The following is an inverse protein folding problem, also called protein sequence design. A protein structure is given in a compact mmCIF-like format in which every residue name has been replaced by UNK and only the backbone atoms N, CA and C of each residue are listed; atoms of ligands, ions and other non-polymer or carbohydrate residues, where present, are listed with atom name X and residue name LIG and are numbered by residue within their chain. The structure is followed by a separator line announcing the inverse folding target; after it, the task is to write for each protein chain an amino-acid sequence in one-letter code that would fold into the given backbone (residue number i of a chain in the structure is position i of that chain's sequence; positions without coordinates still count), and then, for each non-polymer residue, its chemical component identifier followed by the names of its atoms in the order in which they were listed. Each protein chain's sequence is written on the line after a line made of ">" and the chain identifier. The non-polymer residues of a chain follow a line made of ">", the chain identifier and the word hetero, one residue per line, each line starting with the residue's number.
data_IF_717814970327
#
_entry.id   IF_717814970327
#
_cell.length_a   1.000
_cell.length_b   1.000
_cell.length_c   1.000
_cell.angle_alpha   90.00
_cell.angle_beta   90.00
_cell.angle_gamma   90.00
#
_symmetry.space_group_name_H-M   'P 1'
#
loop_
_entity.id
_entity.type
_entity.pdbx_description
1 polymer ?
#
# COMPACT_ATOMS: atom_id res chain seq x y z
N UNK A 1 -8.02 3.03 -33.00
CA UNK A 1 -8.13 1.92 -31.90
C UNK A 1 -7.82 2.50 -30.20
N UNK A 2 -8.47 1.83 -28.98
CA UNK A 2 -7.71 2.24 -28.16
C UNK A 2 -7.34 0.79 -27.57
N UNK A 3 -6.13 1.21 -27.00
CA UNK A 3 -5.05 0.25 -26.47
C UNK A 3 -4.79 0.84 -25.06
N UNK A 4 -6.31 -1.04 -24.32
CA UNK A 4 -6.24 -0.88 -22.84
C UNK A 4 -5.28 -1.29 -22.42
N UNK A 5 -4.39 -0.62 -21.35
CA UNK A 5 -3.44 -1.39 -20.37
C UNK A 5 -3.55 -1.69 -18.76
N UNK A 6 -4.00 -2.58 -18.77
CA UNK A 6 -4.21 -3.38 -17.28
C UNK A 6 -2.57 -3.96 -16.49
N UNK A 7 -2.60 -3.94 -15.40
CA UNK A 7 -1.33 -4.64 -14.82
C UNK A 7 -1.44 -6.04 -14.42
N UNK A 8 -2.81 -6.87 -14.45
CA UNK A 8 -2.64 -8.39 -14.82
C UNK A 8 -3.39 -8.49 -15.79
N UNK A 9 -2.99 -10.06 -15.85
CA UNK A 9 -3.71 -10.59 -17.17
C UNK A 9 -5.32 -10.84 -16.80
N UNK A 10 -5.64 -11.39 -15.73
CA UNK A 10 -6.78 -11.14 -15.04
C UNK A 10 -8.28 -10.24 -15.35
N UNK A 11 -7.24 -9.03 -14.88
CA UNK A 11 -8.06 -7.50 -15.01
C UNK A 11 -8.39 -6.99 -16.07
N UNK A 12 -6.67 -7.65 -17.10
CA UNK A 12 -7.23 -7.61 -18.55
C UNK A 12 -8.41 -8.14 -19.30
N UNK A 13 -8.32 -9.67 -18.69
CA UNK A 13 -9.61 -10.54 -18.95
C UNK A 13 -11.01 -9.79 -18.46
N UNK A 14 -11.26 -9.60 -17.66
CA UNK A 14 -12.33 -8.59 -17.30
C UNK A 14 -13.03 -7.58 -17.85
N UNK A 15 -11.76 -6.49 -18.29
CA UNK A 15 -12.21 -5.41 -19.00
C UNK A 15 -12.90 -6.03 -20.72
N UNK A 16 -11.52 -6.59 -21.00
CA UNK A 16 -12.32 -7.48 -22.62
C UNK A 16 -13.69 -7.94 -22.70
N UNK A 17 -13.97 -8.55 -20.94
CA UNK A 17 -15.28 -9.05 -21.61
C UNK A 17 -16.25 -7.96 -20.88
N UNK A 18 -16.09 -7.03 -19.99
CA UNK A 18 -17.06 -5.91 -20.23
C UNK A 18 -17.30 -4.84 -20.77
N UNK A 19 -15.82 -5.24 -22.30
CA UNK A 19 -16.38 -4.41 -23.42
C UNK A 19 -17.43 -4.80 -24.28
N UNK A 20 -17.23 -6.43 -24.15
CA UNK A 20 -18.31 -7.13 -24.97
C UNK A 20 -17.86 -7.29 -26.61
N UNK A 21 -18.63 -8.16 -27.06
CA UNK A 21 -18.34 -8.60 -28.51
C UNK A 21 -17.64 -9.97 -28.91
N UNK A 22 -16.85 -9.95 -29.91
CA UNK A 22 -15.87 -10.96 -30.80
C UNK A 22 -14.67 -10.52 -29.97
N UNK A 23 -13.92 -11.45 -28.99
CA UNK A 23 -13.03 -11.24 -29.13
C UNK A 23 -11.89 -12.37 -29.30
N UNK A 24 -10.91 -11.73 -29.67
CA UNK A 24 -9.75 -12.33 -30.48
C UNK A 24 -8.45 -12.78 -29.98
N UNK A 25 -8.25 -13.63 -29.14
CA UNK A 25 -7.11 -13.99 -28.58
C UNK A 25 -5.72 -13.94 -29.09
N UNK A 26 -4.65 -13.26 -28.85
CA UNK A 26 -3.52 -13.10 -29.64
C UNK A 26 -2.45 -13.54 -28.23
N UNK A 27 -0.90 -13.52 -28.42
CA UNK A 27 -0.45 -13.53 -27.74
C UNK A 27 -0.15 -12.49 -26.98
N UNK A 28 -0.13 -12.35 -25.80
CA UNK A 28 -0.17 -11.16 -24.80
C UNK A 28 -0.96 -9.83 -24.88
N UNK A 29 -2.09 -10.27 -25.69
CA UNK A 29 -3.39 -9.44 -25.96
C UNK A 29 -4.80 -9.82 -25.88
N UNK A 30 -5.66 -9.22 -26.19
CA UNK A 30 -6.82 -9.74 -26.89
C UNK A 30 -7.55 -8.34 -27.56
N UNK A 31 -7.46 -8.59 -28.59
CA UNK A 31 -8.77 -7.82 -29.44
C UNK A 31 -10.39 -7.76 -29.32
N UNK A 32 -11.00 -6.77 -28.94
CA UNK A 32 -12.02 -7.00 -28.74
C UNK A 32 -13.10 -5.46 -29.25
N UNK A 33 -13.69 -6.27 -30.84
CA UNK A 33 -14.32 -4.90 -31.47
C UNK A 33 -12.98 -3.53 -32.30
N UNK A 34 -12.76 -2.66 -31.64
CA UNK A 34 -11.65 -1.98 -31.64
C UNK A 34 -11.07 -1.58 -30.81
N UNK A 35 -11.02 -2.28 -29.48
CA UNK A 35 -10.00 -2.17 -28.59
C UNK A 35 -8.98 -3.50 -28.42
N UNK A 36 -8.33 -2.78 -28.03
CA UNK A 36 -6.87 -3.87 -27.69
C UNK A 36 -6.65 -3.84 -26.27
N UNK A 37 -6.72 -5.00 -25.77
CA UNK A 37 -6.58 -5.08 -24.35
C UNK A 37 -5.32 -5.93 -23.95
N UNK A 38 -4.15 -5.45 -23.22
CA UNK A 38 -3.33 -5.86 -22.58
C UNK A 38 -2.86 -5.57 -21.53
N UNK A 39 -1.64 -6.42 -20.93
CA UNK A 39 -1.15 -6.15 -19.48
C UNK A 39 0.24 -5.81 -18.88
N UNK A 40 0.39 -5.92 -18.07
CA UNK A 40 1.78 -5.34 -17.63
C UNK A 40 2.35 -6.70 -16.88
N UNK A 41 1.72 -7.66 -16.46
CA UNK A 41 2.37 -8.49 -15.46
C UNK A 41 2.82 -8.19 -13.86
N UNK A 42 2.72 -6.73 -13.73
CA UNK A 42 3.57 -6.15 -12.52
C UNK A 42 4.69 -5.17 -13.15
N UNK A 43 5.70 -5.04 -12.31
CA UNK A 43 6.36 -4.06 -13.25
C UNK A 43 7.39 -4.59 -14.00
N UNK A 44 7.19 -3.96 -15.52
CA UNK A 44 7.90 -4.42 -16.28
C UNK A 44 8.97 -3.54 -16.76
N UNK A 45 8.87 -2.65 -16.43
CA UNK A 45 10.31 -0.77 -16.79
C UNK A 45 10.38 -0.84 -15.02
N UNK A 46 11.84 -0.84 -14.70
CA UNK A 46 11.93 -0.25 -13.40
C UNK A 46 13.16 0.88 -13.24
N UNK A 47 13.88 1.21 -12.62
CA UNK A 47 15.36 1.72 -12.50
C UNK A 47 16.42 1.07 -12.29
N UNK A 48 17.66 1.37 -13.71
CA UNK A 48 18.72 0.65 -13.81
C UNK A 48 19.50 0.69 -12.33
N UNK A 49 20.03 -0.14 -12.42
CA UNK A 49 20.93 -0.35 -11.22
C UNK A 49 22.10 0.39 -11.51
N UNK A 50 23.42 0.65 -10.51
CA UNK A 50 24.26 1.56 -10.98
C UNK A 50 25.04 0.86 -11.39
N UNK A 51 25.39 -0.41 -11.86
CA UNK A 51 26.31 -0.99 -12.58
C UNK A 51 25.94 -1.08 -13.79
N UNK A 52 24.63 -0.18 -14.31
CA UNK A 52 24.06 -0.31 -15.82
C UNK A 52 24.59 1.28 -16.24
N UNK A 53 25.04 2.33 -15.82
CA UNK A 53 25.14 3.51 -15.96
C UNK A 53 26.66 3.15 -16.63
N UNK A 54 26.69 3.42 -17.69
CA UNK A 54 27.86 2.92 -18.32
C UNK A 54 28.86 4.11 -18.74
N UNK A 55 28.31 5.36 -18.15
CA UNK A 55 29.40 6.42 -17.78
C UNK A 55 30.14 6.78 -16.52
N UNK A 56 29.60 6.00 -15.31
CA UNK A 56 30.24 6.11 -14.23
C UNK A 56 30.66 4.74 -14.00
N UNK A 57 31.69 4.79 -12.82
CA UNK A 57 32.50 3.75 -12.17
C UNK A 57 31.49 3.26 -11.25
N UNK A 58 30.53 3.05 -11.34
CA UNK A 58 29.30 2.67 -9.98
C UNK A 58 29.05 1.36 -9.65
N UNK A 59 29.35 0.84 -11.26
CA UNK A 59 29.41 -0.70 -11.48
C UNK A 59 30.44 -1.82 -9.49
N UNK A 60 31.39 -0.71 -9.56
CA UNK A 60 32.67 -1.22 -8.32
C UNK A 60 31.86 -0.58 -7.02
N UNK A 61 32.25 -1.34 -6.43
CA UNK A 61 31.60 -1.10 -4.84
C UNK A 61 33.03 -0.32 -3.63
N UNK A 62 32.98 0.87 -3.64
CA UNK A 62 34.07 1.67 -3.45
C UNK A 62 33.40 2.64 -2.24
N UNK A 63 33.66 3.31 -1.06
CA UNK A 63 33.36 4.43 -0.33
C UNK A 63 33.45 6.11 -1.97
N UNK A 64 34.65 5.93 -2.21
CA UNK A 64 35.07 6.50 -2.61
C UNK A 64 34.09 6.87 -4.33
N UNK A 65 33.22 6.03 -4.42
CA UNK A 65 31.99 5.84 -5.72
C UNK A 65 30.69 6.52 -5.26
N UNK A 66 30.86 6.86 -3.85
CA UNK A 66 29.69 7.36 -3.23
C UNK A 66 29.32 8.79 -2.69
N UNK A 67 28.49 9.80 -3.00
CA UNK A 67 27.27 9.23 -3.17
C UNK A 67 26.71 8.57 -4.85
N UNK A 68 26.35 7.89 -4.63
CA UNK A 68 25.78 7.64 -6.06
C UNK A 68 24.48 8.22 -6.55
N UNK A 69 24.63 9.36 -7.48
CA UNK A 69 23.21 10.46 -7.83
C UNK A 69 23.15 10.62 -9.28
N UNK A 70 22.57 9.63 -10.10
CA UNK A 70 21.88 9.75 -11.36
C UNK A 70 20.94 10.76 -11.50
N UNK A 71 20.89 11.81 -11.28
CA UNK A 71 19.85 12.94 -11.39
C UNK A 71 21.15 13.72 -12.12
N UNK A 72 20.45 14.63 -13.22
CA UNK A 72 18.92 14.43 -13.86
C UNK A 72 18.52 13.03 -14.88
N UNK A 73 19.80 12.03 -14.93
CA UNK A 73 19.82 10.96 -15.96
C UNK A 73 19.55 9.81 -15.49
N UNK A 74 18.38 10.12 -14.70
CA UNK A 74 17.63 8.59 -14.70
C UNK A 74 17.45 7.53 -15.75
N UNK A 75 17.95 6.38 -15.74
CA UNK A 75 17.80 5.61 -16.61
C UNK A 75 17.32 4.64 -16.20
N UNK A 76 16.35 3.79 -16.95
CA UNK A 76 14.80 3.21 -17.05
C UNK A 76 15.10 1.66 -17.99
N UNK A 77 15.19 0.50 -17.16
CA UNK A 77 15.33 -0.70 -18.05
C UNK A 77 14.16 -1.70 -17.76
N UNK A 78 14.07 -2.45 -19.28
CA UNK A 78 12.77 -3.59 -18.94
C UNK A 78 13.47 -4.82 -17.54
N UNK A 79 12.62 -5.40 -17.47
CA UNK A 79 12.88 -6.35 -16.53
C UNK A 79 13.37 -7.69 -17.19
N UNK A 80 14.48 -8.18 -16.14
CA UNK A 80 15.74 -9.07 -16.80
C UNK A 80 14.77 -10.49 -16.54
N UNK A 81 13.14 -10.48 -16.02
CA UNK A 81 12.79 -11.73 -16.09
C UNK A 81 12.30 -11.95 -17.87
N UNK A 82 12.88 -13.23 -18.51
CA UNK A 82 12.27 -13.84 -19.42
C UNK A 82 11.07 -13.22 -19.98
N UNK A 83 9.52 -13.62 -19.44
CA UNK A 83 8.18 -13.22 -19.25
C UNK A 83 7.93 -12.40 -19.19
N UNK A 84 8.78 -11.05 -18.39
CA UNK A 84 8.41 -9.28 -18.09
C UNK A 84 8.87 -9.02 -19.96
N UNK A 85 10.56 -8.97 -20.13
CA UNK A 85 10.79 -8.82 -21.36
C UNK A 85 9.70 -9.32 -22.50
N UNK A 86 9.24 -10.14 -23.07
CA UNK A 86 8.35 -10.76 -23.89
C UNK A 86 6.68 -10.42 -23.40
N UNK A 87 6.53 -9.99 -22.26
CA UNK A 87 5.05 -9.10 -22.30
C UNK A 87 5.37 -7.61 -22.76
N UNK A 88 6.68 -7.08 -22.18
CA UNK A 88 7.51 -5.37 -22.70
C UNK A 88 7.04 -5.35 -24.21
N UNK A 89 7.84 -6.14 -24.77
CA UNK A 89 7.53 -6.21 -26.46
C UNK A 89 6.81 -6.07 -27.05
N UNK A 90 5.38 -7.50 -26.37
CA UNK A 90 3.69 -6.99 -26.90
C UNK A 90 3.61 -5.93 -26.47
N UNK A 91 3.63 -5.00 -25.24
CA UNK A 91 3.04 -3.89 -24.84
C UNK A 91 3.45 -2.64 -25.69
N UNK A 92 4.89 -2.61 -26.10
CA UNK A 92 5.47 -1.45 -26.67
C UNK A 92 5.43 -1.72 -27.99
N UNK A 93 5.05 -2.80 -28.78
CA UNK A 93 4.81 -3.12 -29.90
C UNK A 93 3.52 -3.07 -30.07
N UNK A 94 2.33 -2.91 -29.46
CA UNK A 94 1.10 -2.28 -29.95
C UNK A 94 0.85 -0.77 -29.11
N UNK A 95 1.73 -0.41 -28.63
CA UNK A 95 1.82 1.03 -28.23
C UNK A 95 2.21 1.69 -29.69
N UNK A 96 3.06 1.48 -30.16
CA UNK A 96 4.16 2.04 -31.24
C UNK A 96 3.05 1.81 -32.96
N UNK A 97 1.95 0.78 -32.76
CA UNK A 97 0.42 0.67 -33.92
C UNK A 97 0.34 2.16 -34.68
N UNK A 98 0.50 2.13 -35.67
CA UNK A 98 -0.38 3.50 -36.55
C UNK A 98 -1.69 3.56 -36.34
N UNK A 99 -2.48 2.48 -36.04
CA UNK A 99 -3.66 2.69 -36.02
C UNK A 99 -4.51 3.00 -34.57
N UNK A 100 -3.57 2.55 -33.73
CA UNK A 100 -3.34 2.85 -32.41
C UNK A 100 -3.60 4.27 -31.64
N UNK A 101 -4.81 5.19 -31.49
CA UNK A 101 -4.54 6.72 -31.09
C UNK A 101 -4.95 6.72 -30.27
N UNK A 102 -4.93 6.56 -28.92
CA UNK A 102 -5.37 6.34 -27.38
C UNK A 102 -4.85 5.40 -26.73
N UNK A 103 -4.23 5.39 -25.92
CA UNK A 103 -3.57 4.73 -24.40
C UNK A 103 -4.63 4.79 -23.95
N UNK A 104 -5.13 3.62 -23.13
CA UNK A 104 -6.18 3.93 -21.48
C UNK A 104 -4.82 2.76 -20.12
N UNK A 105 -4.63 4.11 -19.22
CA UNK A 105 -4.25 3.51 -17.89
C UNK A 105 -5.54 2.59 -17.51
N UNK A 106 -5.35 1.30 -17.49
CA UNK A 106 -6.43 0.16 -16.30
C UNK A 106 -5.58 -0.53 -15.52
N UNK A 107 -4.52 0.02 -15.03
CA UNK A 107 -3.52 -0.50 -13.83
C UNK A 107 -4.70 -0.17 -12.71
N UNK A 108 -3.95 -1.31 -11.42
CA UNK A 108 -4.50 -0.79 -10.45
C UNK A 108 -5.06 0.40 -10.01
N UNK A 109 -6.15 0.73 -9.30
CA UNK A 109 -6.22 2.38 -8.87
C UNK A 109 -5.56 2.55 -7.46
N UNK A 110 -4.03 2.52 -7.52
CA UNK A 110 -3.22 3.25 -6.75
C UNK A 110 -2.17 3.59 -7.26
N UNK A 111 -1.37 4.59 -6.32
CA UNK A 111 0.17 4.88 -7.27
C UNK A 111 0.90 3.97 -7.75
N UNK A 112 0.70 2.38 -7.10
CA UNK A 112 1.62 1.62 -8.23
C UNK A 112 1.04 1.34 -9.32
N UNK A 113 -0.15 1.20 -9.74
CA UNK A 113 -0.90 1.08 -10.93
C UNK A 113 -0.47 1.99 -12.02
N UNK A 114 -0.77 3.24 -11.50
CA UNK A 114 0.27 4.47 -12.29
C UNK A 114 1.64 4.46 -12.97
N UNK A 115 2.14 4.22 -11.46
CA UNK A 115 3.67 4.08 -12.20
C UNK A 115 4.28 3.19 -13.13
N UNK A 116 3.27 2.01 -12.41
CA UNK A 116 3.92 0.58 -14.19
C UNK A 116 3.26 1.39 -15.13
N UNK A 117 2.05 2.25 -15.41
CA UNK A 117 1.83 2.14 -16.91
C UNK A 117 2.78 4.03 -17.53
N UNK A 118 2.73 4.80 -16.25
CA UNK A 118 3.62 5.54 -16.89
C UNK A 118 5.27 5.19 -17.10
N UNK A 119 5.82 4.17 -16.22
CA UNK A 119 7.34 4.28 -16.75
C UNK A 119 7.36 3.38 -17.95
N UNK A 120 6.01 2.07 -18.22
CA UNK A 120 6.00 1.68 -19.87
C UNK A 120 5.98 2.61 -21.02
N UNK A 121 4.70 3.98 -20.58
CA UNK A 121 5.08 4.76 -22.09
C UNK A 121 6.24 5.73 -22.17
N UNK A 122 6.60 6.30 -21.09
CA UNK A 122 8.14 6.68 -21.25
C UNK A 122 9.50 6.25 -21.58
N UNK A 123 9.68 4.91 -21.28
CA UNK A 123 10.46 4.25 -21.80
C UNK A 123 10.08 3.52 -23.44
N UNK A 124 9.02 3.37 -23.52
CA UNK A 124 8.65 2.98 -25.24
C UNK A 124 8.60 4.30 -26.03
N UNK A 125 8.51 5.48 -25.46
CA UNK A 125 9.07 6.92 -25.98
C UNK A 125 7.72 7.16 -26.93
N UNK A 126 6.70 6.59 -26.40
CA UNK A 126 5.28 7.14 -27.59
C UNK A 126 4.41 8.32 -26.53
N UNK A 127 4.03 9.42 -27.93
CA UNK A 127 3.29 10.30 -27.59
C UNK A 127 1.92 10.51 -28.63
N UNK A 128 0.83 9.92 -27.35
CA UNK A 128 -0.65 9.61 -27.96
C UNK A 128 -1.23 9.98 -27.01
N UNK A 129 -2.24 10.64 -27.09
CA UNK A 129 -3.86 10.79 -25.76
C UNK A 129 -3.99 9.91 -25.19
N UNK A 130 -4.00 10.01 -23.49
CA UNK A 130 -3.99 9.30 -22.46
C UNK A 130 -4.99 9.55 -21.93
N UNK A 131 -6.03 8.06 -21.37
CA UNK A 131 -6.88 8.10 -20.33
C UNK A 131 -6.59 7.68 -19.24
N UNK A 132 -7.04 7.30 -17.99
CA UNK A 132 -7.48 6.84 -17.14
C UNK A 132 -8.76 6.36 -16.86
N UNK A 133 -8.63 4.77 -16.49
CA UNK A 133 -9.78 4.01 -16.45
C UNK A 133 -9.69 3.55 -14.95
N UNK A 134 -10.23 4.00 -14.17
CA UNK A 134 -10.03 3.59 -12.56
C UNK A 134 -10.84 2.50 -12.24
N UNK A 135 -11.11 1.22 -12.28
CA UNK A 135 -11.34 0.64 -11.69
C UNK A 135 -11.59 -0.44 -10.22
N UNK A 136 -12.07 -0.26 -9.61
CA UNK A 136 -12.29 -0.33 -7.96
C UNK A 136 -12.86 -1.92 -7.84
N UNK A 137 -13.88 -2.39 -9.02
CA UNK A 137 -14.52 -3.56 -8.64
C UNK A 137 -13.91 -4.40 -10.28
N UNK A 138 -14.09 -5.68 -10.08
CA UNK A 138 -14.17 -6.28 -11.14
C UNK A 138 -15.36 -7.02 -12.32
N UNK A 139 -16.92 -6.73 -11.30
CA UNK A 139 -18.02 -6.80 -11.87
C UNK A 139 -18.04 -5.96 -13.13
N UNK A 140 -18.76 -6.73 -13.99
CA UNK A 140 -18.70 -6.25 -15.67
C UNK A 140 -19.42 -4.61 -15.92
N UNK A 141 -21.02 -4.25 -14.59
CA UNK A 141 -21.26 -2.95 -14.40
C UNK A 141 -20.43 -1.99 -14.29
N UNK A 142 -19.67 -2.51 -13.22
CA UNK A 142 -18.56 -1.45 -12.70
C UNK A 142 -17.27 -1.18 -13.72
N UNK A 143 -17.36 -2.06 -14.20
CA UNK A 143 -15.84 -1.48 -15.71
C UNK A 143 -16.78 -1.29 -16.48
N UNK A 144 -17.88 -1.24 -17.22
CA UNK A 144 -18.97 -0.41 -17.83
C UNK A 144 -19.04 0.82 -17.67
N UNK A 145 -19.35 1.06 -16.45
CA UNK A 145 -19.61 2.58 -15.67
C UNK A 145 -18.46 3.01 -15.78
N UNK A 146 -16.95 2.69 -15.51
CA UNK A 146 -15.66 3.25 -15.18
C UNK A 146 -15.00 3.81 -17.03
N UNK A 147 -15.51 2.54 -18.19
CA UNK A 147 -15.04 2.72 -19.22
C UNK A 147 -15.97 4.43 -20.03
N UNK A 148 -17.31 4.25 -19.68
CA UNK A 148 -18.02 5.70 -19.67
C UNK A 148 -17.38 6.84 -19.17
N UNK A 149 -16.99 6.65 -17.78
CA UNK A 149 -16.74 7.53 -17.19
C UNK A 149 -15.08 7.82 -17.06
N UNK A 150 -14.41 7.15 -17.92
CA UNK A 150 -12.76 7.64 -18.17
C UNK A 150 -12.23 9.24 -17.90
N UNK A 151 -11.16 9.45 -17.02
CA UNK A 151 -11.45 10.93 -16.77
C UNK A 151 -10.01 10.56 -18.06
N UNK A 152 -9.08 11.98 -17.82
CA UNK A 152 -7.81 12.73 -18.27
C UNK A 152 -6.88 11.95 -17.35
N UNK A 153 -6.02 11.57 -18.36
CA UNK A 153 -4.53 11.00 -17.50
C UNK A 153 -3.70 12.04 -16.93
N UNK A 154 -3.93 13.33 -17.64
CA UNK A 154 -3.49 15.09 -16.45
C UNK A 154 -3.98 15.02 -15.58
N UNK A 155 -5.39 14.54 -15.29
CA UNK A 155 -5.64 14.68 -13.79
C UNK A 155 -5.06 13.86 -12.81
N UNK A 156 -4.42 12.81 -13.07
CA UNK A 156 -3.67 12.46 -12.33
C UNK A 156 -1.64 12.32 -12.31
N UNK A 157 -1.49 13.35 -12.29
CA UNK A 157 -0.59 13.49 -12.88
C UNK A 157 0.39 13.49 -11.27
N UNK A 158 -0.47 13.79 -10.14
CA UNK A 158 0.09 13.95 -9.10
C UNK A 158 0.52 12.84 -8.46
N UNK A 159 -0.60 12.03 -8.77
CA UNK A 159 0.06 10.91 -8.52
C UNK A 159 1.22 9.76 -9.15
N UNK A 160 1.17 10.16 -10.41
CA UNK A 160 2.60 9.78 -11.34
C UNK A 160 3.49 10.57 -10.79
N UNK A 161 3.54 11.63 -10.00
CA UNK A 161 5.01 12.26 -9.73
C UNK A 161 5.19 11.76 -8.19
N UNK A 162 4.09 11.35 -7.71
CA UNK A 162 4.51 11.16 -5.96
C UNK A 162 4.79 9.68 -6.33
N UNK A 163 4.50 8.40 -6.95
CA UNK A 163 5.12 7.52 -7.36
C UNK A 163 6.69 7.69 -7.71
N UNK A 164 6.48 8.13 -8.67
CA UNK A 164 8.27 8.32 -9.57
C UNK A 164 9.25 9.19 -8.36
N UNK A 165 8.67 10.00 -7.81
CA UNK A 165 9.90 10.03 -6.53
C UNK A 165 10.29 9.54 -5.95
N UNK A 166 9.11 8.51 -5.30
CA UNK A 166 9.37 8.11 -4.15
C UNK A 166 10.18 6.40 -4.52
N UNK A 167 9.50 5.96 -6.29
CA UNK A 167 10.64 5.23 -6.77
C UNK A 167 12.53 5.55 -6.35
N UNK A 168 12.51 6.87 -6.87
CA UNK A 168 13.48 7.41 -7.34
C UNK A 168 14.18 7.65 -5.77
N UNK A 169 13.49 8.40 -4.84
CA UNK A 169 14.02 8.32 -2.93
C UNK A 169 14.59 6.89 -2.70
N UNK A 170 13.37 5.94 -2.80
CA UNK A 170 14.00 4.50 -2.30
C UNK A 170 15.05 3.68 -2.64
N UNK A 171 15.45 4.53 -4.33
CA UNK A 171 16.63 3.72 -4.63
C UNK A 171 18.25 4.38 -4.63
N UNK A 172 17.53 5.80 -4.68
CA UNK A 172 18.89 6.53 -3.66
C UNK A 172 19.71 6.22 -2.55
N UNK A 173 18.54 6.10 -1.60
CA UNK A 173 18.76 5.72 0.11
C UNK A 173 18.96 4.24 0.19
N UNK A 174 18.54 3.03 -0.82
CA UNK A 174 18.69 2.41 -0.72
C UNK A 174 20.17 1.47 -1.49
N UNK A 175 20.43 2.17 -2.89
CA UNK A 175 21.78 1.96 -3.15
C UNK A 175 22.36 2.83 -2.11
N UNK A 176 22.74 3.92 -1.70
CA UNK A 176 23.28 4.04 -1.42
C UNK A 176 24.07 3.71 0.26
N UNK A 177 23.15 4.16 1.40
CA UNK A 177 23.18 3.40 2.61
C UNK A 177 23.60 2.08 2.47
N UNK A 178 22.88 0.69 2.00
CA UNK A 178 23.25 -0.35 1.68
C UNK A 178 24.73 -0.55 1.24
N UNK A 179 25.18 -0.01 0.09
CA UNK A 179 27.03 -0.33 -0.26
C UNK A 179 27.70 0.43 1.48
N UNK A 180 27.06 1.85 1.18
CA UNK A 180 27.97 2.67 2.77
C UNK A 180 28.07 1.43 3.72
N UNK A 181 26.99 1.16 4.42
CA UNK A 181 27.17 0.05 5.39
C UNK A 181 28.12 -1.32 4.86
N UNK A 182 27.35 -1.73 4.39
CA UNK A 182 28.64 -3.01 3.79
C UNK A 182 30.04 -3.04 3.36
N UNK A 183 30.33 -1.22 2.80
CA UNK A 183 31.85 -1.73 2.49
C UNK A 183 32.24 -1.19 4.42
N UNK A 184 31.64 -0.52 4.80
CA UNK A 184 32.23 0.01 6.35
C UNK A 184 32.50 -1.35 7.41
N UNK A 185 31.39 -2.40 7.24
CA UNK A 185 31.43 -3.25 8.25
C UNK A 185 31.70 -4.65 7.31
N UNK A 186 32.47 -4.39 6.42
CA UNK A 186 32.85 -5.82 5.62
C UNK A 186 31.60 -6.75 5.76
N UNK A 187 30.53 -6.43 5.63
CA UNK A 187 29.55 -8.19 5.76
C UNK A 187 28.27 -6.93 4.62
N UNK A 188 27.35 -7.62 4.06
CA UNK A 188 26.26 -7.65 3.00
C UNK A 188 25.15 -7.04 4.47
N UNK A 189 24.51 -5.87 4.36
CA UNK A 189 23.81 -5.16 4.73
C UNK A 189 22.46 -4.73 3.56
N UNK A 190 21.62 -4.81 3.96
CA UNK A 190 20.68 -4.17 3.18
C UNK A 190 19.81 -2.88 3.84
N UNK A 191 19.24 -1.89 3.15
CA UNK A 191 18.95 -0.53 4.26
C UNK A 191 18.10 -0.13 2.90
N UNK A 192 17.03 0.21 3.57
CA UNK A 192 16.06 0.72 3.10
C UNK A 192 15.10 1.45 3.55
N UNK A 193 14.31 2.12 2.72
CA UNK A 193 13.36 3.11 3.71
C UNK A 193 12.22 2.80 4.53
N UNK A 194 11.81 1.78 4.15
CA UNK A 194 10.24 1.12 4.80
C UNK A 194 11.30 -0.27 6.08
N UNK A 195 12.03 -1.03 5.26
CA UNK A 195 12.50 -2.26 5.87
C UNK A 195 13.65 -1.97 7.01
N UNK A 196 14.33 -0.85 7.06
CA UNK A 196 15.27 -0.77 7.80
C UNK A 196 14.59 -0.01 9.68
N UNK A 197 13.47 1.36 9.35
CA UNK A 197 12.40 1.75 10.27
C UNK A 197 11.78 0.69 11.11
N UNK A 198 11.52 -0.47 9.68
CA UNK A 198 10.79 -1.12 10.95
C UNK A 198 11.76 -2.23 11.34
N UNK A 199 12.58 -2.58 11.34
CA UNK A 199 13.42 -3.34 12.13
C UNK A 199 13.84 -2.89 13.18
N UNK A 200 13.78 -1.48 12.78
CA UNK A 200 14.38 -0.52 14.44
C UNK A 200 13.02 -0.33 15.80
N UNK A 201 11.68 -0.58 14.90
CA UNK A 201 10.93 -0.63 15.89
C UNK A 201 10.72 -1.70 16.86
N UNK A 202 10.91 -2.96 16.08
CA UNK A 202 10.95 -4.46 16.66
C UNK A 202 12.42 -4.22 17.24
N UNK A 203 13.15 -4.08 17.32
CA UNK A 203 14.51 -3.70 17.94
C UNK A 203 13.95 -3.02 19.18
N UNK A 204 14.05 -1.78 19.05
CA UNK A 204 13.24 -0.96 20.03
C UNK A 204 12.34 -1.52 21.17
N UNK A 205 10.92 -2.26 20.46
CA UNK A 205 10.31 -3.25 21.27
C UNK A 205 10.87 -4.47 22.14
N UNK A 206 11.51 -5.21 21.58
CA UNK A 206 12.59 -6.47 22.28
C UNK A 206 13.30 -5.75 23.50
N UNK A 207 13.98 -4.54 23.05
CA UNK A 207 14.95 -3.68 24.52
C UNK A 207 13.88 -3.33 25.45
N UNK A 208 12.78 -2.45 25.19
CA UNK A 208 11.86 -2.88 25.84
C UNK A 208 11.12 -3.50 26.98
N UNK A 209 11.10 -4.85 26.25
CA UNK A 209 10.24 -6.04 26.70
C UNK A 209 12.00 -6.41 27.78
N UNK A 210 12.68 -6.69 27.30
CA UNK A 210 13.98 -7.45 27.92
C UNK A 210 14.41 -6.43 29.43
N UNK A 211 14.51 -5.07 28.93
CA UNK A 211 14.44 -3.95 30.17
C UNK A 211 13.53 -3.44 31.07
N UNK A 212 12.34 -4.52 30.58
CA UNK A 212 11.10 -4.18 31.73
C UNK A 212 11.20 -4.71 33.21
N UNK A 213 11.11 -3.87 34.32
CA UNK A 213 10.72 -4.25 35.11
C UNK A 213 9.54 -3.92 35.68
N UNK A 214 9.16 -4.77 36.38
CA UNK A 214 7.84 -4.74 36.71
C UNK A 214 7.35 -4.32 38.34
N UNK A 215 7.04 -3.05 38.58
CA UNK A 215 6.49 -2.76 40.07
C UNK A 215 5.20 -2.63 40.19
N UNK A 216 5.07 -3.52 41.31
CA UNK A 216 3.59 -3.71 42.34
C UNK A 216 3.59 -2.41 42.42
N UNK A 217 2.01 -2.18 42.25
CA UNK A 217 1.02 -0.95 42.47
C UNK A 217 -0.10 -1.53 43.41
N UNK A 218 -0.65 -0.37 43.94
CA UNK A 218 -1.84 -0.76 44.72
C UNK A 218 -3.09 0.15 44.05
N UNK A 219 -4.55 -0.50 44.94
CA UNK A 219 -5.37 0.35 44.50
C UNK A 219 -6.65 -0.04 45.89
N UNK A 220 -6.94 0.59 46.54
CA UNK A 220 -7.95 0.84 47.33
C UNK A 220 -9.35 0.53 46.51
N UNK A 221 -10.20 -0.69 47.28
CA UNK A 221 -11.54 -0.86 46.07
C UNK A 221 -12.22 -0.74 47.56
N UNK A 222 -13.83 -0.65 47.26
CA UNK A 222 -14.82 -0.47 48.12
C UNK A 222 -15.76 -0.92 47.71
N UNK A 223 -16.22 -1.90 47.57
CA UNK A 223 -18.16 -2.46 47.14
C UNK A 223 -18.84 -1.89 47.99
N UNK A 224 -19.90 -1.39 47.17
CA UNK A 224 -20.94 -0.89 47.71
C UNK A 224 -22.28 -1.14 46.37
N UNK A 225 -22.70 -1.97 47.61
CA UNK A 225 -24.24 -2.82 46.93
C UNK A 225 -24.51 -2.67 45.41
N UNK A 226 -23.54 -3.42 45.01
CA UNK A 226 -23.14 -3.62 43.64
C UNK A 226 -22.46 -2.77 42.54
N UNK A 227 -22.05 -1.80 43.13
CA UNK A 227 -21.21 -1.19 42.49
C UNK A 227 -19.33 -1.05 43.01
N UNK A 228 -18.23 -1.00 42.60
CA UNK A 228 -17.26 -1.49 43.15
C UNK A 228 -16.27 0.62 42.75
N UNK A 229 -15.79 1.11 43.87
CA UNK A 229 -15.28 2.56 43.63
C UNK A 229 -13.84 2.35 43.86
N UNK A 230 -13.28 2.61 42.64
CA UNK A 230 -12.28 2.38 42.73
C UNK A 230 -11.07 3.21 42.88
N UNK A 231 -9.92 3.79 43.85
CA UNK A 231 -9.41 4.34 44.34
C UNK A 231 -8.10 4.66 43.42
N UNK A 232 -7.36 5.96 43.18
CA UNK A 232 -6.13 5.69 42.38
C UNK A 232 -4.80 4.95 42.44
N UNK A 233 -4.23 5.11 41.57
CA UNK A 233 -2.83 3.98 41.44
C UNK A 233 -2.41 4.84 42.41
N UNK A 234 -1.80 3.96 43.45
CA UNK A 234 -0.72 4.05 44.83
C UNK A 234 0.58 3.22 44.51
N UNK A 235 1.94 3.63 44.38
CA UNK A 235 2.98 3.21 44.32
C UNK A 235 3.61 2.58 45.54
N UNK A 236 3.24 2.62 46.44
CA UNK A 236 3.48 2.90 47.68
C UNK A 236 2.59 1.71 48.42
N UNK A 237 2.47 0.70 49.28
CA UNK A 237 1.70 -0.11 50.26
C UNK A 237 1.34 0.80 51.31
N UNK A 238 2.29 1.48 51.74
CA UNK A 238 2.30 2.15 52.80
C UNK A 238 0.90 3.01 52.81
N UNK A 239 1.10 3.77 51.44
CA UNK A 239 0.31 4.69 51.34
C UNK A 239 -1.61 4.08 50.93
N UNK A 240 -1.43 2.98 50.27
CA UNK A 240 -2.46 2.22 50.29
C UNK A 240 -3.47 1.23 51.90
N UNK A 241 -2.29 1.19 52.67
CA UNK A 241 -2.82 0.56 54.14
C UNK A 241 -3.71 1.81 54.83
N UNK A 242 -2.71 2.54 55.19
CA UNK A 242 -3.07 4.47 55.30
C UNK A 242 -4.20 4.81 54.63
N UNK A 243 -4.13 4.62 53.68
CA UNK A 243 -5.80 4.93 52.68
C UNK A 243 -6.71 4.22 53.13
N UNK A 244 -7.08 3.16 53.45
CA UNK A 244 -7.80 1.41 53.61
C UNK A 244 -8.34 1.36 54.77
N UNK A 245 -7.27 2.17 56.18
CA UNK A 245 -7.47 2.30 57.31
C UNK A 245 -8.62 3.95 57.61
N UNK A 246 -8.30 5.24 56.87
CA UNK A 246 -9.35 5.96 56.85
C UNK A 246 -10.38 5.36 56.17
N UNK A 247 -10.76 4.68 54.95
CA UNK A 247 -12.02 4.42 54.48
C UNK A 247 -12.93 3.64 55.52
N UNK A 248 -12.31 2.63 56.20
CA UNK A 248 -12.54 1.78 57.53
C UNK A 248 -12.98 2.50 58.72
N UNK A 249 -12.79 4.04 59.01
CA UNK A 249 -12.77 3.96 60.40
C UNK A 249 -14.54 4.76 60.02
N UNK A 250 -14.87 4.59 61.48
CA UNK A 250 -16.57 4.55 61.48
C UNK A 250 -16.46 6.23 61.50
N UNK A 251 -15.99 7.25 61.19
CA UNK A 251 -15.52 8.72 61.32
C UNK A 251 -16.22 8.45 59.68
N UNK A 252 -15.56 7.91 58.72
CA UNK A 252 -15.56 8.03 57.58
C UNK A 252 -16.83 7.72 56.65
N UNK A 253 -17.45 9.13 55.77
CA UNK A 253 -18.69 9.07 55.07
C UNK A 253 -18.18 9.26 53.60
N UNK A 254 -18.34 8.86 52.68
CA UNK A 254 -18.92 9.02 51.17
C UNK A 254 -19.58 10.28 50.88
N UNK A 255 -19.40 10.58 50.21
CA UNK A 255 -20.34 11.94 49.21
C UNK A 255 -20.04 11.68 47.60
N UNK A 256 -21.36 11.58 47.07
CA UNK A 256 -21.07 12.13 45.68
C UNK A 256 -20.91 13.56 45.07
N UNK A 257 -19.92 13.99 44.96
CA UNK A 257 -19.54 14.93 44.24
C UNK A 257 -19.99 15.32 43.19
N UNK A 258 -20.33 14.77 42.35
CA UNK A 258 -20.67 14.85 40.84
C UNK A 258 -20.91 13.59 40.44
N UNK A 259 -22.01 13.69 39.84
CA UNK A 259 -22.90 12.62 38.97
C UNK A 259 -23.30 13.52 37.72
N UNK A 260 -22.83 12.88 36.62
CA UNK A 260 -23.07 13.08 35.44
C UNK A 260 -23.88 12.29 34.69
N UNK A 261 -25.05 12.20 33.42
CA UNK A 261 -25.46 11.36 32.70
C UNK A 261 -25.26 12.01 31.10
N UNK A 262 -24.62 11.33 30.73
CA UNK A 262 -23.69 11.49 29.40
C UNK A 262 -24.86 10.85 28.84
N UNK A 263 -25.19 11.15 27.26
CA UNK A 263 -25.68 10.74 26.08
C UNK A 263 -24.81 9.75 25.43
N UNK A 264 -24.32 8.81 25.08
CA UNK A 264 -22.99 8.56 24.03
C UNK A 264 -23.96 8.37 22.77
N UNK A 265 -23.55 8.56 21.62
CA UNK A 265 -23.73 7.61 20.66
C UNK A 265 -22.50 7.61 20.02
N UNK A 266 -22.90 5.96 19.65
CA UNK A 266 -21.51 5.17 19.10
C UNK A 266 -22.01 5.17 17.64
N UNK A 267 -21.45 5.20 16.89
CA UNK A 267 -21.11 5.58 15.67
C UNK A 267 -20.76 3.54 14.96
N UNK A 268 -21.81 3.29 13.63
CA UNK A 268 -21.62 2.16 13.46
C UNK A 268 -19.55 1.34 12.76
N UNK A 269 -19.40 0.47 13.23
CA UNK A 269 -17.80 0.17 12.62
C UNK A 269 -17.72 0.90 11.47
N UNK A 270 -16.28 1.22 10.91
CA UNK A 270 -15.81 1.66 9.28
C UNK A 270 -16.10 0.27 8.80
N UNK A 271 -16.07 0.16 7.58
CA UNK A 271 -15.45 -0.90 6.86
C UNK A 271 -14.01 -1.38 6.60
N UNK A 272 -13.72 -2.37 6.16
CA UNK A 272 -12.33 -2.72 6.40
C UNK A 272 -11.17 -1.77 5.64
N UNK A 273 -10.32 -1.55 5.56
CA UNK A 273 -9.23 -1.29 4.85
C UNK A 273 -8.21 -2.71 5.51
N UNK A 274 -7.37 -2.71 4.20
CA UNK A 274 -6.68 -3.90 4.49
C UNK A 274 -5.48 -3.91 6.01
N UNK A 275 -5.37 -2.73 6.25
CA UNK A 275 -4.88 -2.66 7.57
C UNK A 275 -5.87 -2.94 8.40
N UNK A 276 -7.06 -2.74 8.58
CA UNK A 276 -7.52 -3.05 9.74
C UNK A 276 -8.12 -4.27 9.48
N UNK A 277 -8.73 -4.86 8.31
CA UNK A 277 -8.59 -6.45 8.43
C UNK A 277 -7.13 -7.04 8.74
N UNK A 278 -6.29 -7.00 8.24
CA UNK A 278 -5.00 -7.55 8.66
C UNK A 278 -4.85 -7.59 10.34
N UNK A 279 -5.59 -6.63 11.21
CA UNK A 279 -4.99 -6.45 12.30
C UNK A 279 -5.98 -7.56 12.89
N UNK A 280 -7.54 -7.35 12.45
CA UNK A 280 -8.38 -8.55 13.34
C UNK A 280 -8.52 -9.56 12.57
N UNK A 281 -7.60 -10.05 11.20
CA UNK A 281 -7.43 -11.36 10.80
C UNK A 281 -6.36 -12.29 12.01
N UNK A 282 -5.38 -11.31 12.31
CA UNK A 282 -4.16 -11.64 12.96
C UNK A 282 -4.72 -11.76 14.52
N UNK A 283 -5.64 -10.74 14.91
CA UNK A 283 -5.95 -11.41 16.05
C UNK A 283 -7.20 -12.16 16.45
N UNK A 284 -8.37 -12.86 15.59
CA UNK A 284 -9.08 -13.82 15.67
C UNK A 284 -8.47 -14.87 15.37
N UNK A 285 -8.13 -15.11 14.13
CA UNK A 285 -8.14 -16.03 13.52
C UNK A 285 -6.52 -16.17 13.28
N UNK A 286 -5.53 -15.41 13.93
CA UNK A 286 -4.11 -16.17 13.57
C UNK A 286 -3.31 -15.89 12.59
N UNK A 287 -3.87 -15.55 11.23
CA UNK A 287 -3.46 -15.18 10.02
C UNK A 287 -2.68 -13.94 10.11
N UNK A 288 -1.74 -14.59 9.03
CA UNK A 288 -0.35 -13.43 8.99
C UNK A 288 -0.77 -12.60 7.95
N UNK A 289 -0.35 -11.47 8.04
CA UNK A 289 -1.29 -10.15 7.01
C UNK A 289 -0.19 -10.28 5.39
N UNK A 290 0.45 -11.07 5.44
CA UNK A 290 0.48 -12.08 4.21
C UNK A 290 -0.29 -12.67 3.10
N UNK A 291 -0.97 -13.89 4.58
CA UNK A 291 -1.73 -14.41 3.97
C UNK A 291 -3.26 -13.76 3.75
N UNK A 292 -3.63 -13.07 4.66
CA UNK A 292 -4.81 -12.09 4.50
C UNK A 292 -4.91 -11.21 3.33
N UNK A 293 -3.64 -11.01 3.16
CA UNK A 293 -3.55 -10.19 1.92
C UNK A 293 -4.02 -10.87 0.40
N UNK A 294 -3.05 -12.29 0.63
CA UNK A 294 -3.13 -13.10 -0.56
C UNK A 294 -4.82 -13.95 -0.58
N UNK A 295 -5.29 -13.72 0.50
CA UNK A 295 -7.43 -14.28 0.61
C UNK A 295 -7.90 -13.21 0.10
N UNK A 296 -7.53 -11.99 0.06
CA UNK A 296 -8.72 -11.10 -0.13
C UNK A 296 -8.15 -10.60 -1.80
N UNK A 297 -7.52 -10.43 -2.16
CA UNK A 297 -6.68 -10.70 -3.74
C UNK A 297 -7.27 -11.88 -4.26
N UNK A 298 -7.20 -12.79 -3.57
CA UNK A 298 -8.43 -13.94 -4.61
C UNK A 298 -10.01 -13.57 -4.43
N UNK A 299 -10.46 -13.01 -3.38
CA UNK A 299 -11.95 -12.56 -3.19
C UNK A 299 -12.03 -11.67 -4.96
N UNK A 300 -10.97 -10.60 -4.44
CA UNK A 300 -11.19 -9.03 -5.51
C UNK A 300 -11.22 -10.31 -7.38
N UNK A 301 -10.19 -11.03 -6.95
CA UNK A 301 -10.14 -11.31 -8.51
C UNK A 301 -11.57 -12.46 -9.11
N UNK A 302 -11.86 -12.69 -7.76
CA UNK A 302 -13.43 -13.58 -8.12
C UNK A 302 -14.52 -12.41 -8.03
N UNK A 303 -14.20 -11.26 -8.21
CA UNK A 303 -15.58 -10.53 -8.36
C UNK A 303 -16.39 -10.10 -6.74
N UNK A 304 -15.91 -10.92 -5.08
CA UNK A 304 -16.27 -11.00 -4.15
C UNK A 304 -16.11 -10.23 -3.56
N UNK A 305 -15.00 -9.14 -3.70
CA UNK A 305 -14.63 -7.73 -2.77
C UNK A 305 -14.17 -7.02 -4.09
N UNK A 306 -13.93 -5.78 -3.00
CA UNK A 306 -13.64 -4.57 -4.32
C UNK A 306 -11.89 -4.32 -3.94
N UNK A 307 -11.50 -3.68 -4.95
CA UNK A 307 -9.71 -4.19 -4.63
C UNK A 307 -8.92 -3.57 -3.20
N UNK A 308 -8.08 -4.36 -3.11
CA UNK A 308 -7.60 -4.94 -1.39
C UNK A 308 -6.70 -3.50 -0.78
N UNK A 309 -6.54 -2.46 -1.92
CA UNK A 309 -6.07 -1.39 -1.41
C UNK A 309 -6.74 0.03 -1.41
N UNK A 310 -8.02 -0.14 -1.23
CA UNK A 310 -8.59 0.78 -1.33
C UNK A 310 -9.21 1.55 0.10
N UNK A 311 -8.88 2.51 -0.28
CA UNK A 311 -9.33 3.67 1.09
C UNK A 311 -10.48 3.98 1.51
N UNK A 312 -11.37 3.39 0.71
CA UNK A 312 -13.11 3.71 1.04
C UNK A 312 -13.42 2.70 1.99
N UNK A 313 -13.34 3.56 3.23
CA UNK A 313 -13.97 2.93 4.99
C UNK A 313 -15.56 2.85 5.14
N UNK A 314 -16.47 3.22 4.28
CA UNK A 314 -17.88 3.73 4.13
C UNK A 314 -18.37 3.17 2.81
N UNK A 315 -19.61 3.28 3.11
CA UNK A 315 -20.41 2.37 1.71
C UNK A 315 -20.73 3.67 1.45
N UNK A 316 -19.85 3.99 -0.09
CA UNK A 316 -19.54 5.36 -0.95
C UNK A 316 -21.29 5.86 -1.38
N UNK A 317 -21.72 6.33 -1.85
CA UNK A 317 -22.37 7.06 -2.81
C UNK A 317 -21.47 7.43 -3.90
N UNK A 318 -21.81 6.59 -5.09
CA UNK A 318 -20.56 6.55 -6.10
C UNK A 318 -19.91 8.35 -6.47
N UNK A 319 -20.50 9.37 -5.90
CA UNK A 319 -20.10 10.32 -6.22
C UNK A 319 -19.03 11.10 -5.20
N UNK A 320 -18.25 10.03 -4.28
CA UNK A 320 -17.71 10.86 -3.19
C UNK A 320 -15.67 9.58 -3.90
N UNK A 321 -15.65 9.37 -5.19
CA UNK A 321 -14.35 8.84 -5.40
C UNK A 321 -13.26 9.67 -5.82
N UNK A 322 -12.91 10.49 -4.50
CA UNK A 322 -11.69 11.07 -4.66
C UNK A 322 -10.47 10.06 -4.31
N UNK A 323 -9.50 10.29 -5.29
CA UNK A 323 -8.51 9.24 -4.82
C UNK A 323 -7.88 9.77 -3.67
N UNK A 324 -7.22 8.66 -2.43
CA UNK A 324 -6.67 8.95 -1.33
C UNK A 324 -5.03 9.42 -1.94
N UNK A 325 -5.39 10.74 -1.68
CA UNK A 325 -3.52 11.03 -1.79
C UNK A 325 -2.71 10.57 -0.83
#
# INVERSE_FOLDING_TARGET
>A
MRLIIAEKHSVGQAIAQAVGGHMEKHDGYVQVGDDLVTWAQGHLVDLAAPDEYKNHDWGKWSLDTLPIDPTPDWQWKVGRDKGADRQYKVVAGLMRRGDVDMLVDACDPDREGEAIFRRIVTHVGVSKPMRRLWVASLEEDAIRDALASMKDETEYQGLADSAMIRAKADWLIGMNASRAYSLVYNARFTVGRVQTPTLAMIVDRDRQIAGHVSRPYWKVVAPMGGWKLSGERLDKREDAEMLLRIVNSDDFAFSIFKAERKQQHDAPPRLYDLTGLQKDMSRLHGLTAARTLAALQSLYERKLATYPRTCLLYTSDAADDTPCV
#
